data_IF_732900152260
#
_entry.id   IF_732900152260
#
_cell.length_a   1.000
_cell.length_b   1.000
_cell.length_c   1.000
_cell.angle_alpha   90.00
_cell.angle_beta   90.00
_cell.angle_gamma   90.00
#
_symmetry.space_group_name_H-M   'P 1'
#
loop_
_entity.id
_entity.type
_entity.pdbx_description
1 polymer ?
#
# COMPACT_ATOMS: atom_id res chain seq x y z
N UNK A 1 15.81 16.23 -8.33
CA UNK A 1 15.81 15.23 -6.77
C UNK A 1 16.64 14.58 -6.88
N UNK A 2 17.56 13.82 -6.08
CA UNK A 2 18.42 12.92 -6.03
C UNK A 2 17.75 11.47 -4.83
N UNK A 3 18.23 10.27 -5.73
CA UNK A 3 17.07 8.80 -5.12
C UNK A 3 16.89 8.93 -3.69
N UNK A 4 18.28 9.54 -2.90
CA UNK A 4 18.45 9.88 -1.30
C UNK A 4 17.14 10.87 -0.92
N UNK A 5 17.23 11.63 -1.79
CA UNK A 5 15.97 12.94 -1.11
C UNK A 5 14.53 12.05 -0.92
N UNK A 6 14.04 11.28 -2.49
CA UNK A 6 13.22 10.80 -2.78
C UNK A 6 12.86 9.65 -1.61
N UNK A 7 13.52 8.64 -0.81
CA UNK A 7 13.86 7.79 -0.11
C UNK A 7 13.72 8.41 1.49
N UNK A 8 14.43 9.57 1.87
CA UNK A 8 14.07 10.56 2.64
C UNK A 8 12.69 10.82 3.31
N UNK A 9 11.60 11.34 2.31
CA UNK A 9 10.71 11.40 1.50
C UNK A 9 9.74 10.71 2.18
N UNK A 10 9.63 9.59 1.30
CA UNK A 10 8.74 8.26 1.70
C UNK A 10 9.17 7.93 2.94
N UNK A 11 10.03 7.74 3.60
CA UNK A 11 10.55 7.06 4.74
C UNK A 11 9.46 8.06 5.84
N UNK A 12 9.25 9.03 5.82
CA UNK A 12 8.34 10.08 6.60
C UNK A 12 7.37 9.37 7.08
N UNK A 13 6.72 8.70 6.03
CA UNK A 13 5.27 8.58 5.81
C UNK A 13 5.30 6.62 5.68
N UNK A 14 6.40 6.23 5.33
CA UNK A 14 5.80 4.45 5.51
C UNK A 14 7.76 4.50 6.33
N UNK A 15 6.90 3.22 7.26
CA UNK A 15 7.82 2.76 8.35
C UNK A 15 8.42 1.29 8.13
N UNK A 16 9.17 0.58 8.05
CA UNK A 16 9.97 -0.63 7.74
C UNK A 16 9.84 -1.59 6.65
N UNK A 17 10.37 -0.71 5.64
CA UNK A 17 10.01 -1.46 4.64
C UNK A 17 11.23 -0.57 3.81
N UNK A 18 12.51 -0.54 4.05
CA UNK A 18 13.49 0.15 3.99
C UNK A 18 13.91 -0.27 2.42
N UNK A 19 14.05 -1.51 2.35
CA UNK A 19 15.16 -1.67 1.15
C UNK A 19 13.72 -1.71 -0.27
N UNK A 20 12.72 -1.86 0.02
CA UNK A 20 11.51 -1.44 -0.90
C UNK A 20 11.78 -0.01 -1.56
N UNK A 21 11.59 1.10 -0.46
CA UNK A 21 11.56 2.49 -0.15
C UNK A 21 12.70 2.70 -1.36
N UNK A 22 13.80 2.28 -0.74
CA UNK A 22 15.27 2.32 -1.60
C UNK A 22 15.13 1.98 -3.62
N UNK A 23 14.36 0.90 -3.61
CA UNK A 23 13.97 0.22 -4.91
C UNK A 23 12.97 1.52 -5.85
N UNK A 24 11.86 1.53 -5.04
CA UNK A 24 10.84 2.71 -5.27
C UNK A 24 11.93 3.99 -5.69
N UNK A 25 12.37 4.59 -4.69
CA UNK A 25 12.95 6.29 -5.13
C UNK A 25 14.08 5.67 -6.31
N UNK A 26 14.86 4.71 -6.39
CA UNK A 26 15.44 4.62 -8.00
C UNK A 26 14.35 4.92 -8.97
N UNK A 27 13.33 4.01 -8.83
CA UNK A 27 12.47 3.79 -9.53
C UNK A 27 12.18 5.30 -10.78
N UNK A 28 11.60 6.15 -9.18
CA UNK A 28 10.63 7.39 -9.41
C UNK A 28 11.98 8.20 -9.92
N UNK A 29 13.33 8.13 -9.65
CA UNK A 29 14.23 9.25 -10.00
C UNK A 29 14.08 8.90 -11.60
N UNK A 30 14.39 7.66 -12.25
CA UNK A 30 14.88 7.39 -13.63
C UNK A 30 13.31 7.75 -14.36
N UNK A 31 12.67 8.07 -14.20
CA UNK A 31 10.89 8.43 -14.45
C UNK A 31 11.36 10.15 -14.16
N UNK A 32 11.43 10.50 -13.53
CA UNK A 32 11.58 11.74 -13.29
C UNK A 32 12.71 12.10 -14.67
N UNK A 33 13.79 11.28 -14.55
CA UNK A 33 14.76 11.81 -16.00
C UNK A 33 14.13 10.97 -17.68
N UNK A 34 13.26 10.65 -17.37
CA UNK A 34 12.70 10.29 -19.06
C UNK A 34 13.12 8.90 -18.83
N UNK A 35 14.20 8.25 -18.18
CA UNK A 35 14.92 6.98 -18.54
C UNK A 35 13.70 5.81 -18.29
N UNK A 36 13.38 4.97 -19.00
CA UNK A 36 12.98 3.55 -18.68
C UNK A 36 13.32 2.80 -17.29
N UNK A 37 12.71 2.29 -16.46
CA UNK A 37 13.25 1.28 -14.87
C UNK A 37 12.44 0.34 -15.28
N UNK A 38 10.99 0.39 -15.82
CA UNK A 38 10.45 -0.91 -16.16
C UNK A 38 9.40 -0.95 -14.60
N UNK A 39 8.31 -1.85 -14.76
CA UNK A 39 7.19 -1.84 -14.42
C UNK A 39 7.29 -2.57 -12.97
N UNK A 40 6.86 -1.70 -12.07
CA UNK A 40 7.00 -2.84 -10.25
C UNK A 40 6.17 -3.46 -9.76
N UNK A 41 5.92 -4.74 -9.33
CA UNK A 41 4.83 -5.20 -8.97
C UNK A 41 5.26 -5.84 -7.08
N UNK A 42 4.77 -5.04 -6.54
CA UNK A 42 4.57 -5.08 -5.01
C UNK A 42 3.93 -6.17 -3.96
N UNK A 43 4.30 -7.12 -4.05
CA UNK A 43 3.74 -8.04 -3.12
C UNK A 43 3.66 -8.45 -1.40
N UNK A 44 2.98 -8.69 -0.99
CA UNK A 44 3.27 -8.49 0.40
C UNK A 44 1.49 -8.62 1.28
N UNK A 45 1.51 -8.85 2.19
CA UNK A 45 0.17 -9.27 3.26
C UNK A 45 -0.71 -8.12 3.18
N UNK A 46 -1.65 -8.02 3.66
CA UNK A 46 -2.42 -6.86 4.14
C UNK A 46 -1.92 -6.40 4.92
N UNK A 47 -1.70 -4.79 4.81
CA UNK A 47 -1.30 -4.24 5.91
C UNK A 47 -0.36 -3.51 5.98
N UNK A 48 0.60 -4.15 4.94
CA UNK A 48 2.11 -4.13 5.10
C UNK A 48 3.19 -2.67 4.22
N UNK A 49 2.06 -2.03 4.19
CA UNK A 49 2.02 -0.37 3.39
C UNK A 49 1.97 -0.54 2.18
N UNK A 50 1.59 -1.31 1.47
CA UNK A 50 1.49 -0.89 -0.22
C UNK A 50 0.91 0.31 -0.92
N UNK A 51 -0.18 0.53 -0.08
CA UNK A 51 -1.33 1.24 -0.50
C UNK A 51 -0.76 2.86 0.68
N UNK A 52 0.26 2.29 1.12
CA UNK A 52 0.86 3.85 1.67
C UNK A 52 1.74 4.57 0.99
N UNK A 53 3.14 3.58 0.14
CA UNK A 53 3.75 3.88 -0.32
C UNK A 53 2.82 4.12 -1.38
N UNK A 54 2.16 3.83 -2.25
CA UNK A 54 1.81 4.67 -3.49
C UNK A 54 1.00 6.44 -2.90
N UNK A 55 0.34 6.32 -1.96
CA UNK A 55 -0.07 7.40 -1.29
C UNK A 55 1.39 8.53 -1.07
N UNK A 56 2.48 7.58 -0.65
CA UNK A 56 3.43 8.56 0.04
C UNK A 56 4.02 9.36 -1.21
N UNK A 57 4.10 8.50 -2.48
CA UNK A 57 4.75 8.48 -4.14
C UNK A 57 3.76 9.75 -4.71
N UNK A 58 2.53 10.07 -4.13
CA UNK A 58 1.23 10.67 -4.59
C UNK A 58 1.51 12.02 -4.40
N UNK A 59 1.95 12.29 -2.60
CA UNK A 59 2.16 13.53 -1.67
C UNK A 59 3.75 13.80 -2.61
N UNK A 60 4.71 13.01 -2.60
CA UNK A 60 5.68 13.86 -2.89
C UNK A 60 5.59 14.42 -4.53
N UNK A 61 5.28 13.72 -5.30
CA UNK A 61 4.77 14.64 -6.74
C UNK A 61 4.38 15.63 -6.32
N UNK A 62 2.92 15.77 -5.95
CA UNK A 62 2.60 17.03 -5.12
C UNK A 62 2.94 17.92 -4.27
N UNK A 63 4.06 17.82 -3.74
CA UNK A 63 4.26 19.07 -2.91
C UNK A 63 5.68 19.26 -3.32
N UNK A 64 6.43 18.67 -4.72
CA UNK A 64 7.65 19.08 -5.46
C UNK A 64 6.95 19.95 -6.44
N UNK A 65 6.49 21.43 -7.25
CA UNK A 65 6.09 22.05 -7.74
C UNK A 65 7.39 22.07 -8.96
N UNK A 66 8.93 21.52 -8.66
CA UNK A 66 9.98 21.24 -9.78
C UNK A 66 9.24 20.37 -10.40
N UNK A 67 8.79 19.35 -10.38
CA UNK A 67 8.46 17.71 -10.72
C UNK A 67 7.84 18.18 -12.34
N UNK A 68 7.08 19.13 -12.35
CA UNK A 68 6.16 19.88 -13.53
C UNK A 68 5.40 18.30 -13.89
N UNK A 69 5.93 17.61 -15.43
CA UNK A 69 5.08 17.07 -15.78
C UNK A 69 4.62 15.75 -15.50
N UNK A 70 5.22 15.10 -14.35
CA UNK A 70 5.12 14.00 -13.78
C UNK A 70 4.42 13.98 -12.66
N UNK A 71 3.67 15.12 -12.61
CA UNK A 71 3.02 15.34 -11.27
C UNK A 71 1.76 14.42 -11.56
N UNK A 72 0.98 14.10 -12.53
CA UNK A 72 -0.05 13.60 -12.39
C UNK A 72 0.53 12.07 -11.70
N UNK A 73 -0.76 11.37 -10.37
CA UNK A 73 -0.69 10.71 -9.97
C UNK A 73 -1.85 9.78 -9.88
N UNK A 74 -2.63 8.55 -10.47
CA UNK A 74 -3.39 7.78 -10.13
C UNK A 74 -3.36 6.79 -9.60
N UNK A 75 -4.59 6.48 -8.43
CA UNK A 75 -4.17 5.17 -7.62
C UNK A 75 -5.71 4.41 -8.23
N UNK A 76 -6.02 3.23 -8.90
CA UNK A 76 -6.77 2.62 -9.19
C UNK A 76 -6.59 1.09 -8.88
N UNK A 77 -7.76 0.49 -8.17
CA UNK A 77 -7.73 -1.19 -8.45
C UNK A 77 -8.30 -1.16 -8.99
N UNK A 78 -7.62 -2.57 -9.50
CA UNK A 78 -7.08 -3.62 -10.39
C UNK A 78 -8.30 -3.67 -11.50
N UNK A 79 -9.53 -3.93 -10.94
CA UNK A 79 -11.13 -4.48 -11.03
C UNK A 79 -11.37 -2.79 -11.85
N UNK A 80 -11.23 -1.72 -11.40
CA UNK A 80 -11.99 -0.40 -11.85
C UNK A 80 -11.55 -0.48 -13.61
N UNK A 81 -10.87 -0.82 -14.11
CA UNK A 81 -10.06 -0.80 -15.76
C UNK A 81 -11.18 -1.29 -16.16
N UNK A 82 -11.94 -2.69 -15.93
CA UNK A 82 -12.75 -3.00 -16.74
C UNK A 82 -14.49 -2.57 -16.04
N UNK A 83 -15.22 -3.38 -17.54
CA UNK A 83 -16.77 -3.27 -17.20
C UNK A 83 -17.03 -4.62 -16.68
N UNK A 84 -18.77 -4.41 -16.63
CA UNK A 84 -18.83 -5.80 -15.36
C UNK A 84 -18.43 -7.11 -16.15
N UNK A 85 -18.30 -7.30 -17.94
CA UNK A 85 -18.16 -7.98 -18.38
C UNK A 85 -16.51 -8.35 -18.09
N UNK A 86 -15.71 -7.72 -17.74
CA UNK A 86 -14.73 -7.93 -17.56
C UNK A 86 -13.32 -6.98 -18.74
N UNK A 87 -14.49 -6.90 -19.62
CA UNK A 87 -13.37 -5.71 -20.63
C UNK A 87 -12.95 -4.68 -19.68
N UNK A 88 -11.60 -4.63 -20.12
CA UNK A 88 -10.97 -3.78 -19.87
C UNK A 88 -10.61 -2.35 -20.96
N UNK A 89 -11.41 -1.48 -20.38
CA UNK A 89 -11.57 0.25 -21.14
C UNK A 89 -10.57 1.10 -20.70
N UNK A 90 -9.27 1.00 -21.29
CA UNK A 90 -8.39 1.77 -21.48
C UNK A 90 -9.04 3.27 -21.49
N UNK A 91 -10.29 4.26 -21.97
CA UNK A 91 -10.72 5.11 -21.25
C UNK A 91 -10.95 5.66 -19.99
N UNK A 92 -11.00 4.58 -19.21
CA UNK A 92 -11.36 4.64 -16.98
C UNK A 92 -10.00 5.00 -17.16
N UNK A 93 -8.76 4.67 -17.57
CA UNK A 93 -7.41 5.41 -16.94
C UNK A 93 -6.75 6.65 -17.78
N UNK A 94 -7.65 6.68 -19.05
CA UNK A 94 -7.15 8.06 -19.36
C UNK A 94 -7.97 9.06 -18.80
N UNK A 95 -9.66 9.03 -19.03
CA UNK A 95 -10.42 9.59 -17.86
C UNK A 95 -9.56 10.03 -16.63
N UNK A 96 -8.91 9.36 -15.82
CA UNK A 96 -8.55 9.74 -14.75
C UNK A 96 -7.70 10.79 -14.95
N UNK A 97 -6.05 10.46 -15.81
CA UNK A 97 -5.51 11.09 -15.67
C UNK A 97 -5.69 12.50 -16.70
N UNK A 98 -6.85 12.38 -17.21
CA UNK A 98 -7.00 13.52 -17.77
C UNK A 98 -7.37 14.82 -16.58
N UNK A 99 -8.52 14.09 -15.70
CA UNK A 99 -9.01 14.63 -14.55
C UNK A 99 -7.66 14.98 -13.40
N UNK A 100 -6.26 14.21 -13.24
CA UNK A 100 -5.47 14.57 -12.64
C UNK A 100 -5.05 15.92 -13.17
N UNK A 101 -4.56 15.64 -14.66
CA UNK A 101 -3.74 16.87 -14.94
C UNK A 101 -4.74 18.42 -15.17
N UNK A 102 -5.84 18.29 -15.10
CA UNK A 102 -6.77 19.70 -15.19
C UNK A 102 -6.60 19.80 -14.18
N UNK A 103 -6.98 19.08 -13.05
CA UNK A 103 -6.86 19.66 -11.27
C UNK A 103 -5.31 20.26 -11.23
N UNK A 104 -3.92 19.92 -12.02
CA UNK A 104 -2.84 20.52 -11.47
C UNK A 104 -2.35 22.09 -12.77
N UNK A 105 -3.30 21.56 -13.91
CA UNK A 105 -2.98 22.89 -14.74
C UNK A 105 -4.12 23.70 -14.74
N UNK A 106 -5.16 23.41 -14.07
CA UNK A 106 -6.27 24.14 -14.77
C UNK A 106 -7.36 24.23 -15.81
N UNK A 107 -8.43 24.89 -15.46
CA UNK A 107 -9.33 24.41 -16.76
C UNK A 107 -9.02 25.64 -18.27
N UNK A 108 -7.92 26.13 -18.08
CA UNK A 108 -7.36 26.88 -19.43
C UNK A 108 -6.12 26.12 -19.96
N UNK A 109 -5.70 25.23 -19.67
CA UNK A 109 -4.56 23.93 -19.88
C UNK A 109 -5.22 24.13 -21.70
N UNK A 110 -4.01 23.99 -22.54
CA UNK A 110 -3.91 23.39 -23.86
C UNK A 110 -3.99 22.14 -23.86
N UNK A 111 -4.86 21.18 -24.66
CA UNK A 111 -4.55 19.72 -25.31
C UNK A 111 -3.22 19.70 -25.25
N UNK A 112 -2.37 19.61 -25.55
CA UNK A 112 -0.84 19.43 -25.82
C UNK A 112 -0.31 19.34 -24.34
N UNK A 113 -0.14 20.25 -23.79
CA UNK A 113 -0.12 20.25 -22.01
C UNK A 113 -1.02 19.08 -21.15
N UNK A 114 -2.28 19.03 -21.42
CA UNK A 114 -3.05 17.83 -20.66
C UNK A 114 -2.29 16.79 -21.14
N UNK A 115 -1.51 16.33 -22.38
CA UNK A 115 -1.39 15.11 -23.32
C UNK A 115 -0.33 14.65 -22.39
N UNK A 116 1.04 15.95 -22.36
CA UNK A 116 2.25 16.10 -21.71
C UNK A 116 2.18 15.40 -20.61
N UNK A 117 1.18 15.72 -19.46
CA UNK A 117 1.23 15.53 -18.50
C UNK A 117 0.55 14.11 -18.32
N UNK A 118 -0.47 13.60 -18.79
CA UNK A 118 -0.78 12.18 -18.93
C UNK A 118 0.14 11.73 -19.38
N UNK A 119 0.58 11.61 -20.24
CA UNK A 119 2.02 10.96 -20.96
C UNK A 119 3.43 10.65 -19.75
N UNK A 120 3.62 10.97 -19.07
CA UNK A 120 4.77 11.51 -18.01
C UNK A 120 3.80 10.87 -16.63
N UNK A 121 2.88 10.57 -16.56
CA UNK A 121 1.94 10.34 -15.25
C UNK A 121 2.92 8.59 -14.29
N UNK A 122 2.15 8.60 -13.39
CA UNK A 122 2.64 7.64 -12.39
C UNK A 122 1.18 7.25 -12.26
N UNK A 123 0.93 5.50 -13.10
CA UNK A 123 -0.39 5.26 -12.42
C UNK A 123 -0.02 3.52 -11.16
N UNK A 124 -0.63 3.95 -10.70
CA UNK A 124 -0.60 2.57 -8.94
C UNK A 124 -1.92 1.72 -9.28
N UNK A 125 -1.51 0.89 -9.36
CA UNK A 125 -2.94 -0.26 -9.74
C UNK A 125 -2.28 -1.32 -8.55
N UNK A 126 -3.63 -0.90 -7.19
CA UNK A 126 -3.68 -2.09 -5.95
C UNK A 126 -4.81 -2.75 -6.41
N UNK A 127 -5.03 -3.96 -5.47
CA UNK A 127 -5.39 -4.89 -5.55
C UNK A 127 -5.10 -6.02 -6.52
N UNK A 128 -3.77 -5.84 -6.77
CA UNK A 128 -3.63 -7.24 -8.74
C UNK A 128 -3.99 -8.54 -8.57
N UNK A 129 -4.19 -8.93 -7.33
CA UNK A 129 -4.14 -10.04 -6.92
C UNK A 129 -5.47 -10.74 -6.89
N UNK A 130 -6.86 -9.71 -7.11
CA UNK A 130 -7.91 -10.19 -7.56
C UNK A 130 -8.26 -10.19 -9.08
N UNK A 131 -7.73 -9.81 -9.82
CA UNK A 131 -7.65 -10.36 -10.97
C UNK A 131 -6.79 -11.87 -11.54
N UNK A 132 -6.58 -12.49 -10.55
CA UNK A 132 -5.82 -13.90 -10.90
C UNK A 132 -7.24 -14.44 -11.46
N UNK A 133 -6.21 -15.56 -12.73
CA UNK A 133 -6.79 -16.20 -13.84
C UNK A 133 -7.91 -17.32 -12.66
N UNK A 134 -7.45 -17.53 -11.69
CA UNK A 134 -8.03 -18.85 -11.15
C UNK A 134 -8.88 -18.22 -9.66
N UNK A 135 -10.00 -18.37 -8.94
CA UNK A 135 -10.44 -18.20 -8.32
C UNK A 135 -11.09 -19.60 -7.36
N UNK A 136 -10.85 -19.92 -6.25
CA UNK A 136 -11.57 -21.46 -6.02
C UNK A 136 -11.06 -22.67 -6.18
N UNK A 137 -10.10 -22.45 -7.06
CA UNK A 137 -9.19 -23.68 -7.93
C UNK A 137 -9.98 -23.97 -9.77
N UNK A 138 -10.85 -22.64 -9.57
CA UNK A 138 -11.70 -23.20 -10.96
C UNK A 138 -11.05 -21.47 -11.70
N UNK A 139 -11.03 -21.98 -13.12
CA UNK A 139 -10.48 -21.05 -14.35
C UNK A 139 -11.87 -19.67 -13.94
N UNK A 140 -11.29 -18.17 -13.84
CA UNK A 140 -12.08 -16.73 -13.65
C UNK A 140 -11.71 -16.33 -15.05
N UNK A 141 -12.60 -15.87 -15.98
CA UNK A 141 -12.53 -15.53 -17.64
C UNK A 141 -12.17 -14.14 -17.13
N UNK A 142 -13.12 -13.55 -16.22
CA UNK A 142 -13.08 -11.67 -16.50
C UNK A 142 -11.61 -11.56 -15.50
N UNK A 143 -10.86 -12.19 -14.62
CA UNK A 143 -9.81 -12.52 -14.70
C UNK A 143 -8.63 -12.38 -15.37
N UNK A 144 -8.42 -13.14 -16.38
CA UNK A 144 -8.00 -13.71 -17.92
C UNK A 144 -8.19 -12.13 -18.78
N UNK A 145 -9.14 -12.01 -18.36
CA UNK A 145 -9.56 -10.62 -19.61
C UNK A 145 -9.16 -10.06 -19.36
N UNK A 146 -9.13 -9.12 -17.84
CA UNK A 146 -8.57 -7.85 -17.40
C UNK A 146 -7.23 -8.05 -17.18
N UNK A 147 -6.02 -9.22 -17.13
CA UNK A 147 -4.50 -8.98 -17.49
C UNK A 147 -4.24 -9.24 -18.76
N UNK A 148 -5.01 -9.62 -19.49
CA UNK A 148 -4.76 -8.98 -21.32
C UNK A 148 -5.10 -8.21 -21.36
N UNK A 149 -5.84 -6.95 -20.94
CA UNK A 149 -6.47 -5.77 -21.35
C UNK A 149 -5.05 -4.86 -20.76
N UNK A 150 -5.30 -5.30 -19.28
CA UNK A 150 -3.77 -4.45 -18.66
C UNK A 150 -2.41 -4.78 -18.99
N UNK A 151 -2.23 -5.73 -19.79
CA UNK A 151 -0.88 -6.17 -20.36
C UNK A 151 -1.00 -4.92 -21.47
N UNK A 152 -1.84 -4.82 -22.51
CA UNK A 152 -1.48 -3.43 -23.62
C UNK A 152 -1.49 -2.55 -23.27
N UNK A 153 -1.54 -2.07 -22.02
CA UNK A 153 -1.66 -0.91 -21.44
C UNK A 153 -0.06 -0.23 -20.89
N UNK A 154 -0.04 -1.33 -20.40
CA UNK A 154 1.75 -1.51 -19.36
C UNK A 154 2.64 -1.94 -20.63
N UNK A 155 2.67 -2.56 -21.85
CA UNK A 155 3.53 -2.78 -22.72
C UNK A 155 3.97 -1.16 -23.86
N UNK A 156 2.77 -0.27 -23.27
CA UNK A 156 3.01 0.71 -24.07
C UNK A 156 2.25 0.84 -25.47
N UNK A 157 1.27 1.33 -25.46
CA UNK A 157 0.63 1.60 -26.57
C UNK A 157 -0.16 3.43 -26.86
N UNK A 158 0.22 3.37 -27.98
CA UNK A 158 -0.06 4.98 -28.75
C UNK A 158 -2.18 4.90 -28.31
N UNK A 159 -2.37 6.19 -27.55
CA UNK A 159 -3.83 6.04 -27.71
C UNK A 159 -4.52 7.20 -28.02
N UNK A 160 -5.51 7.12 -29.26
CA UNK A 160 -5.87 8.49 -29.56
C UNK A 160 -7.01 8.81 -28.60
N UNK A 161 -6.64 10.10 -27.93
CA UNK A 161 -7.91 9.88 -26.70
C UNK A 161 -8.10 11.62 -27.36
N UNK A 162 -9.83 11.63 -26.89
CA UNK A 162 -10.40 13.11 -27.24
C UNK A 162 -10.43 13.60 -25.75
N UNK A 163 -10.04 15.24 -26.41
CA UNK A 163 -10.05 16.36 -25.14
C UNK A 163 -10.79 17.11 -25.47
N UNK A 164 -11.64 17.80 -24.65
CA UNK A 164 -12.28 19.38 -24.71
C UNK A 164 -11.34 20.38 -24.02
N UNK A 165 -10.85 21.59 -24.52
CA UNK A 165 -10.17 22.24 -24.47
C UNK A 165 -10.91 23.68 -24.46
N UNK A 166 -10.39 24.45 -24.26
CA UNK A 166 -10.90 26.30 -23.70
C UNK A 166 -9.95 26.69 -25.30
N UNK A 167 -10.56 27.23 -26.33
CA UNK A 167 -9.95 27.96 -27.22
C UNK A 167 -10.85 29.20 -27.31
N UNK A 168 -10.39 30.66 -27.38
CA UNK A 168 -10.83 31.69 -28.07
C UNK A 168 -12.38 32.17 -26.90
N UNK A 169 -12.36 31.19 -25.86
CA UNK A 169 -13.67 31.38 -24.85
C UNK A 169 -14.51 30.32 -25.41
N UNK A 170 -14.39 29.46 -26.03
CA UNK A 170 -15.05 28.92 -26.92
C UNK A 170 -14.74 27.18 -26.44
N UNK A 171 -15.19 26.02 -25.83
CA UNK A 171 -15.54 24.48 -26.16
C UNK A 171 -15.23 23.99 -27.24
N UNK A 172 -13.91 23.87 -27.71
CA UNK A 172 -13.07 22.98 -29.25
C UNK A 172 -12.95 21.52 -28.68
N UNK A 173 -13.38 20.55 -29.29
CA UNK A 173 -13.08 18.81 -29.08
C UNK A 173 -11.54 19.17 -29.83
N UNK A 174 -9.99 18.50 -29.19
CA UNK A 174 -9.09 18.02 -29.83
C UNK A 174 -8.88 16.87 -29.81
N UNK A 175 -8.34 15.78 -30.28
CA UNK A 175 -7.68 14.71 -29.68
C UNK A 175 -6.03 14.42 -29.74
N UNK A 176 -5.53 14.12 -28.65
CA UNK A 176 -4.43 13.51 -27.95
C UNK A 176 -3.97 13.05 -28.36
N UNK A 177 -2.31 12.54 -28.47
CA UNK A 177 -1.77 10.86 -28.58
C UNK A 177 -1.50 10.80 -26.94
N UNK A 178 -2.07 9.81 -26.54
CA UNK A 178 -1.05 9.25 -24.87
C UNK A 178 -0.45 8.18 -25.11
N UNK A 179 1.03 8.27 -24.62
CA UNK A 179 1.35 7.26 -24.93
C UNK A 179 1.40 6.44 -23.74
N UNK A 180 1.14 5.02 -22.86
CA UNK A 180 1.33 4.62 -22.09
C UNK A 180 2.72 4.08 -21.92
N UNK A 181 3.79 4.22 -23.01
CA UNK A 181 5.15 3.93 -22.50
C UNK A 181 5.73 4.59 -21.87
N UNK A 182 5.41 5.98 -21.86
CA UNK A 182 6.50 6.48 -21.22
C UNK A 182 5.99 6.87 -19.17
N UNK A 183 4.65 6.21 -18.80
CA UNK A 183 4.16 6.41 -17.85
C UNK A 183 5.33 5.06 -16.95
N UNK A 184 4.84 5.39 -15.21
CA UNK A 184 5.35 4.69 -14.96
C UNK A 184 3.93 3.92 -14.30
N UNK A 185 4.26 2.33 -14.07
CA UNK A 185 3.08 1.59 -13.83
C UNK A 185 4.06 0.84 -12.32
N UNK A 186 3.09 1.11 -11.37
CA UNK A 186 3.08 0.21 -10.08
C UNK A 186 2.12 -0.21 -9.92
N UNK A 187 2.39 -1.85 -9.79
CA UNK A 187 1.21 -2.43 -9.54
C UNK A 187 1.81 -3.27 -7.94
N UNK A 188 0.34 -3.27 -7.08
CA UNK A 188 0.56 -3.94 -6.05
C UNK A 188 -0.74 -5.14 -5.65
N UNK A 189 -0.77 -5.76 -4.57
CA UNK A 189 -1.15 -7.01 -4.55
C UNK A 189 -0.83 -7.50 -2.77
N UNK A 190 -1.71 -8.48 -2.26
CA UNK A 190 -2.13 -9.05 -1.16
C UNK A 190 -1.45 -10.19 -1.45
N UNK A 191 -2.06 -10.91 -2.53
CA UNK A 191 -1.42 -12.24 -2.81
C UNK A 191 -2.10 -13.35 -1.67
N UNK A 192 -3.42 -13.01 -1.06
CA UNK A 192 -3.19 -14.11 0.02
C UNK A 192 -3.57 -15.47 -0.50
N UNK A 193 -2.70 -16.37 0.39
CA UNK A 193 -2.28 -17.94 0.05
C UNK A 193 -1.08 -18.14 -0.33
N UNK A 194 -0.90 -17.10 -1.21
CA UNK A 194 0.66 -16.91 -1.63
C UNK A 194 1.79 -17.78 -0.55
N UNK A 195 1.91 -17.14 0.94
CA UNK A 195 2.89 -17.55 1.64
C UNK A 195 2.52 -18.98 2.00
N UNK A 196 1.38 -19.66 2.09
CA UNK A 196 0.78 -20.89 2.35
C UNK A 196 1.54 -22.01 1.05
N UNK A 197 1.02 -21.21 0.13
CA UNK A 197 1.44 -21.75 -1.31
C UNK A 197 3.06 -21.70 -1.27
N UNK A 198 3.65 -21.34 -0.89
CA UNK A 198 5.56 -21.25 -1.08
C UNK A 198 5.49 -22.18 0.16
N UNK A 199 5.20 -22.00 1.26
CA UNK A 199 5.48 -22.86 2.16
C UNK A 199 5.22 -24.65 2.08
N UNK A 200 4.24 -24.60 1.54
CA UNK A 200 3.66 -26.29 0.67
C UNK A 200 4.60 -26.74 -0.13
N UNK A 201 5.06 -25.53 -1.11
CA UNK A 201 6.24 -26.19 -2.04
C UNK A 201 7.56 -26.50 -1.52
N UNK A 202 7.43 -25.40 -0.38
CA UNK A 202 9.22 -25.85 0.19
C UNK A 202 9.27 -26.77 1.28
N UNK A 203 7.84 -27.43 1.96
CA UNK A 203 8.08 -28.31 2.78
C UNK A 203 7.89 -29.59 2.52
N UNK A 204 6.89 -30.12 1.11
CA UNK A 204 6.99 -30.98 0.63
C UNK A 204 7.50 -31.82 0.83
N UNK A 205 7.27 -33.32 0.85
CA UNK A 205 8.04 -34.28 1.54
C UNK A 205 9.02 -35.02 -0.03
N UNK A 206 9.06 -34.36 -0.89
CA UNK A 206 10.05 -34.19 -2.17
C UNK A 206 10.82 -32.94 -2.32
N UNK A 207 10.69 -32.28 -1.36
CA UNK A 207 11.85 -30.88 -1.63
C UNK A 207 12.89 -31.47 -0.16
N UNK A 208 13.76 -30.89 -0.99
CA UNK A 208 15.33 -31.25 -0.35
C UNK A 208 15.60 -29.84 0.10
N UNK A 209 15.15 -29.32 0.52
CA UNK A 209 15.72 -28.16 1.26
C UNK A 209 14.89 -28.27 2.63
N UNK A 210 15.90 -27.95 3.55
CA UNK A 210 15.62 -27.96 5.10
C UNK A 210 15.56 -26.32 5.36
N UNK A 211 14.37 -25.98 6.11
CA UNK A 211 13.95 -24.79 6.51
C UNK A 211 15.17 -24.24 7.77
N UNK A 212 15.62 -23.32 8.42
CA UNK A 212 16.13 -22.52 8.82
C UNK A 212 15.70 -22.97 10.17
N UNK A 213 15.54 -23.49 11.29
CA UNK A 213 15.79 -23.49 12.60
C UNK A 213 16.39 -22.68 13.98
N UNK A 214 15.93 -22.13 14.57
CA UNK A 214 16.28 -21.68 15.82
C UNK A 214 15.44 -22.09 17.42
N UNK A 215 16.07 -21.87 18.24
CA UNK A 215 16.26 -23.00 19.18
C UNK A 215 15.92 -21.25 20.36
N UNK A 216 14.47 -21.52 20.38
CA UNK A 216 13.60 -19.91 21.70
C UNK A 216 13.46 -21.16 23.08
N UNK A 217 13.72 -20.15 23.61
CA UNK A 217 13.43 -20.43 24.93
C UNK A 217 12.00 -20.11 25.49
N UNK A 218 11.44 -20.72 26.07
CA UNK A 218 9.70 -19.98 26.11
C UNK A 218 9.16 -21.32 27.32
N UNK A 219 8.56 -20.53 28.46
CA UNK A 219 8.18 -21.33 29.61
C UNK A 219 8.79 -21.96 30.36
N UNK A 220 10.11 -22.36 30.31
CA UNK A 220 11.19 -23.03 31.01
C UNK A 220 11.24 -24.22 29.97
N UNK A 221 10.96 -24.12 28.71
CA UNK A 221 10.78 -25.51 27.45
C UNK A 221 11.71 -24.76 26.45
N UNK A 222 12.76 -25.72 26.05
CA UNK A 222 13.44 -25.66 24.89
C UNK A 222 12.46 -25.63 23.13
N UNK A 223 11.90 -25.03 22.81
CA UNK A 223 10.98 -24.99 21.62
C UNK A 223 11.98 -24.87 20.36
N UNK A 224 11.67 -25.51 19.21
CA UNK A 224 12.62 -25.49 17.87
C UNK A 224 11.56 -24.78 17.18
N UNK A 225 11.90 -23.71 16.60
CA UNK A 225 11.11 -22.66 15.75
C UNK A 225 11.73 -22.55 14.04
N UNK A 226 11.07 -23.29 13.22
CA UNK A 226 11.37 -23.03 11.63
C UNK A 226 11.04 -21.59 11.45
N UNK A 227 12.00 -20.88 10.78
CA UNK A 227 11.86 -19.85 10.07
C UNK A 227 11.43 -19.71 8.72
N UNK A 228 10.66 -19.56 8.27
CA UNK A 228 10.23 -19.08 6.56
C UNK A 228 9.88 -17.60 6.83
N UNK A 229 10.46 -17.18 5.67
CA UNK A 229 9.74 -15.88 4.90
C UNK A 229 9.50 -16.22 3.46
N UNK A 230 8.40 -15.47 2.92
CA UNK A 230 7.78 -15.48 1.70
C UNK A 230 9.38 -14.61 0.54
N UNK A 231 10.09 -13.83 1.39
CA UNK A 231 11.12 -13.11 0.66
C UNK A 231 12.56 -14.19 0.24
N UNK A 232 12.22 -15.48 1.33
CA UNK A 232 13.74 -15.87 1.06
C UNK A 232 13.47 -16.67 -0.12
N UNK A 233 12.00 -17.36 0.05
CA UNK A 233 11.41 -18.37 -0.66
C UNK A 233 10.82 -18.64 -2.12
N UNK A 234 10.26 -17.39 -2.45
CA UNK A 234 9.48 -17.23 -3.82
C UNK A 234 10.21 -17.16 -4.82
N UNK A 235 9.38 -17.62 -5.61
CA UNK A 235 10.25 -17.88 -7.25
C UNK A 235 8.92 -16.91 -7.85
N UNK A 236 8.87 -16.56 -9.29
CA UNK A 236 8.08 -16.00 -10.06
C UNK A 236 7.15 -17.17 -10.64
N UNK A 237 7.31 -18.38 -10.35
CA UNK A 237 6.48 -19.61 -10.84
C UNK A 237 5.67 -19.34 -10.02
N UNK A 238 5.81 -19.09 -8.79
CA UNK A 238 4.29 -19.07 -7.57
C UNK A 238 3.27 -18.30 -7.74
N UNK A 239 3.56 -17.55 -9.00
CA UNK A 239 2.57 -16.36 -9.37
C UNK A 239 2.04 -16.97 -10.66
N UNK A 240 2.46 -17.82 -11.12
CA UNK A 240 1.73 -18.69 -12.49
C UNK A 240 0.92 -19.42 -11.77
N UNK A 241 1.27 -20.27 -10.66
CA UNK A 241 0.39 -21.57 -9.91
C UNK A 241 -0.62 -20.42 -8.71
N UNK A 242 -0.78 -19.20 -8.27
CA UNK A 242 -1.33 -18.40 -8.22
C UNK A 242 -2.69 -17.99 -8.76
N UNK A 243 -2.04 -18.27 -10.39
CA UNK A 243 -3.00 -18.13 -11.37
C UNK A 243 -3.11 -16.59 -12.16
N UNK A 244 -1.86 -16.09 -11.62
CA UNK A 244 -1.31 -14.67 -12.70
C UNK A 244 -0.79 -15.31 -14.24
N UNK A 245 -1.14 -14.52 -15.26
CA UNK A 245 -0.72 -15.34 -16.41
C UNK A 245 1.21 -14.90 -16.92
N UNK A 246 2.01 -15.55 -17.24
CA UNK A 246 3.48 -15.43 -17.41
C UNK A 246 3.59 -14.30 -18.15
N UNK A 247 2.75 -14.07 -19.51
CA UNK A 247 2.52 -12.84 -20.18
C UNK A 247 2.21 -11.44 -19.64
N UNK A 248 1.57 -11.74 -18.72
CA UNK A 248 1.46 -10.40 -18.00
C UNK A 248 2.52 -9.80 -16.87
N UNK A 249 3.10 -11.00 -16.40
CA UNK A 249 4.20 -11.46 -15.04
C UNK A 249 5.78 -10.40 -15.80
N UNK A 250 6.02 -11.00 -17.26
CA UNK A 250 6.95 -10.76 -18.13
C UNK A 250 7.12 -9.17 -18.03
N UNK A 251 6.18 -8.27 -18.14
CA UNK A 251 5.87 -6.76 -18.18
C UNK A 251 6.33 -5.97 -17.06
N UNK A 252 6.63 -6.90 -16.26
CA UNK A 252 7.36 -6.68 -14.58
C UNK A 252 8.83 -7.15 -14.51
N UNK A 253 9.42 -5.92 -14.12
CA UNK A 253 10.83 -6.38 -14.75
C UNK A 253 11.54 -6.20 -13.31
N UNK A 254 10.76 -6.01 -11.88
CA UNK A 254 10.96 -6.39 -10.58
C UNK A 254 9.82 -6.30 -9.72
N UNK A 255 9.75 -7.46 -8.83
CA UNK A 255 8.87 -8.15 -8.16
C UNK A 255 9.59 -8.18 -6.94
N UNK A 256 9.25 -7.18 -6.12
CA UNK A 256 9.25 -6.88 -4.66
C UNK A 256 8.49 -7.69 -3.73
N UNK A 257 8.81 -8.19 -2.66
CA UNK A 257 8.43 -8.68 -1.52
C UNK A 257 8.67 -7.52 -0.49
N UNK A 258 7.53 -6.96 0.46
CA UNK A 258 7.57 -6.06 1.34
C UNK A 258 7.50 -7.65 2.31
N UNK A 259 8.22 -6.66 3.21
CA UNK A 259 8.57 -7.13 4.37
C UNK A 259 7.51 -7.50 5.77
N UNK A 260 7.16 -8.76 6.36
CA UNK A 260 6.03 -8.81 7.10
C UNK A 260 6.96 -7.87 8.26
N UNK A 261 5.58 -7.43 9.20
CA UNK A 261 5.38 -5.97 10.06
C UNK A 261 5.86 -6.84 11.45
N UNK A 262 6.94 -6.40 12.18
CA UNK A 262 7.06 -6.85 13.55
C UNK A 262 6.44 -6.34 14.72
N UNK A 263 7.09 -6.43 16.05
CA UNK A 263 6.46 -5.78 17.03
C UNK A 263 6.93 -4.54 17.00
N UNK A 264 8.34 -4.34 17.03
CA UNK A 264 9.39 -3.11 17.40
C UNK A 264 8.55 -2.36 15.83
N UNK A 265 8.27 -2.86 14.50
CA UNK A 265 8.20 -2.18 13.56
C UNK A 265 6.91 -1.62 13.82
N UNK A 266 5.45 -2.18 14.06
CA UNK A 266 3.99 -1.90 14.55
C UNK A 266 4.04 -1.07 15.61
N UNK A 267 4.93 -0.67 16.54
CA UNK A 267 5.18 -0.04 17.51
C UNK A 267 5.55 1.67 17.41
N UNK A 268 6.15 1.26 16.00
CA UNK A 268 6.65 2.84 15.62
C UNK A 268 5.73 2.97 14.63
N UNK A 269 4.71 2.27 14.10
CA UNK A 269 3.90 2.79 12.79
C UNK A 269 2.48 3.10 14.03
N UNK A 270 2.15 2.69 14.89
CA UNK A 270 1.46 3.17 15.94
C UNK A 270 1.53 4.52 16.49
N UNK A 271 2.76 5.01 16.73
CA UNK A 271 2.93 6.50 16.96
C UNK A 271 4.28 7.52 16.20
N UNK A 272 4.64 7.18 15.35
CA UNK A 272 5.32 8.22 14.30
C UNK A 272 4.46 9.04 13.78
N UNK A 273 3.84 8.03 12.86
CA UNK A 273 3.39 8.67 11.53
C UNK A 273 1.86 9.92 11.91
N UNK A 274 1.81 10.82 10.98
CA UNK A 274 1.27 12.32 11.46
C UNK A 274 -0.38 11.69 11.35
N UNK A 275 -0.61 10.46 11.10
CA UNK A 275 -2.08 9.77 10.42
C UNK A 275 -2.08 8.51 11.29
N UNK A 276 -0.66 8.31 12.67
CA UNK A 276 -0.81 7.32 13.07
C UNK A 276 -2.71 7.53 13.84
N UNK A 277 -2.69 5.46 14.27
CA UNK A 277 -4.01 5.38 15.07
C UNK A 277 -3.65 6.15 16.45
N UNK A 278 -3.04 6.11 17.14
CA UNK A 278 -2.83 6.81 18.26
C UNK A 278 -2.71 8.16 18.13
N UNK A 279 -1.81 9.32 17.46
CA UNK A 279 -2.81 10.53 16.84
C UNK A 279 -4.08 10.93 16.94
N UNK A 280 -4.69 10.17 15.87
CA UNK A 280 -6.19 9.95 15.98
C UNK A 280 -6.90 10.14 17.24
N UNK A 281 -6.42 9.13 17.93
CA UNK A 281 -7.37 8.91 19.41
C UNK A 281 -6.76 10.57 20.29
N UNK A 282 -5.23 10.74 20.48
CA UNK A 282 -5.06 11.63 21.25
C UNK A 282 -5.70 13.53 20.43
N UNK A 283 -6.06 13.21 19.23
CA UNK A 283 -7.49 14.34 18.78
C UNK A 283 -8.68 14.46 18.87
N UNK A 284 -9.11 13.54 19.12
CA UNK A 284 -10.40 12.78 19.47
C UNK A 284 -10.53 13.55 20.78
N UNK A 285 -9.87 12.80 22.02
CA UNK A 285 -9.97 13.25 23.37
C UNK A 285 -9.47 14.43 23.47
N UNK A 286 -8.49 15.50 22.40
CA UNK A 286 -8.50 16.80 22.78
C UNK A 286 -9.48 17.77 22.79
N UNK A 287 -10.55 17.39 21.93
CA UNK A 287 -12.32 17.96 21.52
C UNK A 287 -12.82 18.07 22.75
N UNK A 288 -12.72 16.90 23.54
CA UNK A 288 -13.01 16.55 24.92
C UNK A 288 -12.11 18.04 26.51
N UNK A 289 -11.28 18.21 25.98
CA UNK A 289 -10.27 18.87 27.15
C UNK A 289 -9.48 18.06 27.48
N UNK A 290 -9.49 16.68 27.13
CA UNK A 290 -8.81 15.24 27.84
C UNK A 290 -7.76 15.30 27.09
N UNK A 291 -6.49 15.32 27.58
CA UNK A 291 -4.88 14.73 26.92
C UNK A 291 -4.70 13.42 27.59
N UNK A 292 -4.87 12.34 26.20
CA UNK A 292 -4.38 11.33 26.24
C UNK A 292 -2.83 11.24 25.97
N UNK A 293 -2.32 10.08 27.02
CA UNK A 293 -1.30 9.61 27.17
C UNK A 293 -1.05 8.27 27.21
N UNK A 294 -0.35 7.74 26.51
CA UNK A 294 0.18 6.44 26.58
C UNK A 294 1.26 6.15 26.80
N UNK A 295 1.92 4.76 27.64
CA UNK A 295 2.97 4.72 28.10
C UNK A 295 3.49 3.66 27.19
N UNK A 296 5.20 3.89 27.35
CA UNK A 296 6.04 3.11 26.56
C UNK A 296 5.38 1.21 26.37
N UNK A 297 5.31 1.08 27.64
CA UNK A 297 4.76 -0.40 28.10
C UNK A 297 3.30 -1.16 27.35
N UNK A 298 2.54 0.26 27.13
CA UNK A 298 1.48 0.03 26.85
C UNK A 298 1.18 0.11 25.53
N UNK A 299 2.14 0.85 24.75
CA UNK A 299 2.29 0.92 23.28
C UNK A 299 3.27 -0.46 22.66
N UNK A 300 4.08 -0.70 23.64
CA UNK A 300 4.66 -1.83 23.29
C UNK A 300 3.73 -3.19 23.21
N UNK A 301 2.53 -3.51 24.49
CA UNK A 301 1.51 -4.22 24.89
C UNK A 301 0.72 -4.45 23.23
N UNK A 302 0.36 -3.15 23.06
CA UNK A 302 -0.62 -3.16 21.74
C UNK A 302 0.07 -3.75 20.49
N UNK A 303 1.34 -3.58 20.05
CA UNK A 303 1.85 -3.60 19.07
C UNK A 303 2.67 -5.30 19.45
N UNK A 304 2.82 -5.95 20.29
CA UNK A 304 3.46 -7.41 20.46
C UNK A 304 1.81 -8.18 20.19
N UNK A 305 0.77 -7.89 20.69
CA UNK A 305 -0.62 -8.23 20.46
C UNK A 305 -1.19 -8.05 18.50
N UNK A 306 -0.86 -7.03 18.56
CA UNK A 306 -0.96 -6.78 17.05
C UNK A 306 0.23 -7.74 16.26
N UNK A 307 1.51 -7.71 16.46
CA UNK A 307 1.90 -8.91 15.66
C UNK A 307 1.40 -9.98 15.50
N UNK A 308 0.28 -10.70 16.60
CA UNK A 308 0.07 -12.15 16.85
C UNK A 308 -0.44 -12.52 15.56
N UNK A 309 -0.94 -11.04 14.99
CA UNK A 309 -1.78 -11.31 13.25
C UNK A 309 -0.95 -11.05 12.20
N UNK A 310 0.11 -11.64 12.18
CA UNK A 310 1.41 -10.88 11.51
C UNK A 310 0.39 -10.79 9.72
N UNK A 311 -0.18 -11.75 9.13
CA UNK A 311 -1.12 -12.05 8.25
C UNK A 311 -1.76 -10.00 7.89
N UNK A 312 -2.18 -9.73 9.10
CA UNK A 312 -3.19 -8.71 8.68
C UNK A 312 -2.24 -7.15 8.67
N UNK A 313 -0.98 -7.04 9.33
CA UNK A 313 0.18 -6.19 9.99
C UNK A 313 -0.62 -4.82 10.33
N UNK A 314 -0.26 -3.89 9.94
CA UNK A 314 -0.41 -2.61 10.45
C UNK A 314 -2.07 -2.27 10.68
N UNK A 315 -2.97 -2.96 10.04
CA UNK A 315 -4.40 -3.12 10.47
C UNK A 315 -4.63 -3.80 11.17
N UNK A 316 -3.86 -4.40 11.94
CA UNK A 316 -4.09 -5.44 13.28
C UNK A 316 -3.62 -3.94 14.36
N UNK A 317 -3.22 -2.90 14.11
CA UNK A 317 -2.94 -2.09 15.41
C UNK A 317 -4.51 -1.00 15.83
N UNK A 318 -5.04 -1.34 14.57
CA UNK A 318 -6.15 -0.44 15.06
C UNK A 318 -7.28 -1.16 15.25
N UNK A 319 -7.31 -3.10 15.36
CA UNK A 319 -8.08 -3.68 15.63
C UNK A 319 -7.99 -3.68 16.83
N UNK A 320 -6.67 -3.79 17.69
CA UNK A 320 -6.14 -3.77 18.86
C UNK A 320 -6.54 -2.82 19.62
N UNK A 321 -6.01 -1.70 19.21
CA UNK A 321 -6.15 -0.42 19.66
C UNK A 321 -7.76 0.02 19.71
N UNK A 322 -8.52 -0.24 18.90
CA UNK A 322 -10.14 0.28 18.73
C UNK A 322 -10.65 -0.62 19.96
N UNK A 323 -10.08 -1.95 20.50
CA UNK A 323 -10.88 -2.41 21.90
C UNK A 323 -10.31 -1.64 23.03
N UNK A 324 -9.31 -1.47 23.36
CA UNK A 324 -8.85 -0.56 23.97
C UNK A 324 -9.48 0.99 24.48
N UNK A 325 -9.40 1.59 23.13
CA UNK A 325 -10.05 2.89 23.18
C UNK A 325 -11.27 3.28 22.88
N UNK A 326 -12.08 2.90 22.67
CA UNK A 326 -13.60 2.61 22.37
C UNK A 326 -14.42 2.89 23.55
N UNK A 327 -14.27 2.00 24.72
CA UNK A 327 -14.85 2.60 25.75
C UNK A 327 -14.80 3.58 26.16
N UNK A 328 -13.66 4.29 26.66
CA UNK A 328 -13.10 5.84 26.94
C UNK A 328 -13.94 7.05 25.41
N UNK A 329 -13.86 6.39 24.58
CA UNK A 329 -14.61 7.28 23.39
C UNK A 329 -15.86 7.42 23.47
N UNK A 330 -16.49 6.44 24.05
CA UNK A 330 -18.11 6.35 24.01
C UNK A 330 -18.80 6.84 25.59
N UNK A 331 -17.80 7.24 26.93
CA UNK A 331 -18.34 8.27 27.64
C UNK A 331 -16.88 8.44 28.48
N UNK A 332 -16.07 9.66 27.94
CA UNK A 332 -14.96 9.88 28.68
C UNK A 332 -14.89 9.59 30.57
N UNK A 333 -15.66 10.70 30.63
CA UNK A 333 -16.06 11.05 31.72
C UNK A 333 -16.30 10.48 33.24
N UNK A 334 -17.17 9.17 32.35
CA UNK A 334 -17.42 8.46 33.15
C UNK A 334 -16.57 7.04 33.78
N UNK A 335 -15.44 7.16 33.17
CA UNK A 335 -14.53 6.23 33.45
C UNK A 335 -13.17 6.30 34.41
N UNK A 336 -12.99 5.77 35.16
CA UNK A 336 -12.07 6.09 36.34
C UNK A 336 -10.90 6.39 36.15
N UNK A 337 -10.15 6.30 34.55
CA UNK A 337 -8.46 6.34 34.43
C UNK A 337 -8.78 7.82 33.75
N UNK A 338 -9.76 8.13 33.62
CA UNK A 338 -9.59 9.73 33.58
C UNK A 338 -9.65 10.63 34.68
N UNK A 339 -8.61 11.37 35.24
CA UNK A 339 -8.38 12.48 36.08
C UNK A 339 -8.23 13.38 35.87
N UNK A 340 -9.00 14.38 36.71
CA UNK A 340 -8.93 15.86 36.74
C UNK A 340 -7.75 16.48 37.61
N UNK A 341 -6.86 16.67 36.37
CA UNK A 341 -5.46 17.55 37.17
C UNK A 341 -5.93 19.42 36.70
N UNK A 342 -5.72 20.03 37.78
CA UNK A 342 -6.44 21.06 37.74
C UNK A 342 -7.69 21.94 36.81
N UNK A 343 -7.23 22.30 35.82
CA UNK A 343 -8.73 22.38 34.91
C UNK A 343 -8.51 21.73 33.80
N UNK A 344 -7.88 21.09 33.78
CA UNK A 344 -7.59 19.87 32.83
C UNK A 344 -8.38 18.55 33.00
N UNK A 345 -8.45 17.56 31.90
CA UNK A 345 -8.55 15.95 32.42
C UNK A 345 -7.29 15.38 31.63
N UNK A 346 -6.85 14.32 32.38
CA UNK A 346 -5.93 13.36 31.79
C UNK A 346 -6.42 12.07 31.82
N UNK A 347 -6.12 11.17 30.20
CA UNK A 347 -6.49 9.84 29.95
C UNK A 347 -4.91 9.09 30.24
N UNK A 348 -4.20 8.48 31.30
CA UNK A 348 -3.65 7.67 31.01
C UNK A 348 -3.65 6.11 30.72
N UNK A 349 -3.26 5.52 29.48
CA UNK A 349 -3.30 4.33 29.21
C UNK A 349 -1.89 3.39 29.70
N UNK A 350 -1.83 2.84 30.20
CA UNK A 350 -1.04 1.58 30.88
C UNK A 350 -1.27 0.89 30.44
N UNK A 351 0.01 -0.01 30.95
CA UNK A 351 0.24 -1.72 30.57
C UNK A 351 -1.07 -2.38 31.31
N UNK A 352 -1.76 -1.89 32.40
CA UNK A 352 -2.47 -2.45 33.24
C UNK A 352 -4.12 -2.06 32.47
N UNK A 353 -4.11 -1.06 31.94
CA UNK A 353 -5.74 -0.88 31.61
C UNK A 353 -5.62 -2.09 29.84
N UNK A 354 -4.29 -1.74 29.23
CA UNK A 354 -4.26 -2.90 28.00
C UNK A 354 -4.73 -3.83 28.26
N UNK A 355 -4.25 -4.63 29.35
CA UNK A 355 -4.11 -6.02 29.61
C UNK A 355 -5.65 -6.29 30.10
N UNK A 356 -6.24 -5.28 30.82
CA UNK A 356 -7.66 -5.48 30.95
C UNK A 356 -8.57 -5.30 29.83
N UNK A 357 -8.59 -4.38 28.88
CA UNK A 357 -9.15 -5.03 28.08
C UNK A 357 -9.02 -6.01 26.71
N UNK A 358 -7.42 -6.43 26.70
CA UNK A 358 -7.38 -7.51 26.20
C UNK A 358 -8.07 -8.99 26.86
N UNK A 359 -8.25 -9.13 27.75
CA UNK A 359 -8.98 -10.41 28.41
C UNK A 359 -10.13 -10.85 27.65
N UNK A 360 -9.92 -12.08 27.20
CA UNK A 360 -11.50 -12.83 26.99
C UNK A 360 -12.19 -12.49 27.65
N UNK A 361 -13.79 -11.89 27.41
CA UNK A 361 -14.61 -11.74 27.51
C UNK A 361 -14.74 -13.42 28.48
N UNK A 362 -15.16 -13.11 29.85
CA UNK A 362 -15.11 -14.80 30.88
C UNK A 362 -16.84 -15.04 30.35
#
# INVERSE_FOLDING_TARGET
>A
MKPVEINEFLTADVIGQQDTLRFVSVAIFKHLQGERFGNLLMIGNSGTGKTTIMRAMERLFQSHPEIHENRVVVIMNANQFANEDGVVDPNRLLERLEERAREILGESATADEIGNYMEHATVCIDEIDKISAMVGGKPYVTGINIQQGLLTLIEGERILYPVTVYKNKQLEKAAIHVDTGKMLFLCAGAFENLYDQVYRRVTSPTSRVKLPTDTVYENGEVQIREFFTLRHWFKQEDLFDYGMQPQFLSRFDNAIILEDLHAGTLSRIFTEPRDSVLRASQHFFKNYGIELEVTEGAVKKVADEAAKSSRIGARALKAVWGRIIKPFEFDPFAQAEVKKEGDRHRLVVDEGVVLRALKPPV
#
